data_IF_490577972035
#
_entry.id   IF_490577972035
#
_cell.length_a   1.000
_cell.length_b   1.000
_cell.length_c   1.000
_cell.angle_alpha   90.00
_cell.angle_beta   90.00
_cell.angle_gamma   90.00
#
_symmetry.space_group_name_H-M   'P 1'
#
loop_
_entity.id
_entity.type
_entity.pdbx_description
1 polymer ?
#
# COMPACT_ATOMS: atom_id res chain seq x y z
N UNK A 1 5.64 -24.98 11.03
CA UNK A 1 5.10 -23.90 11.36
C UNK A 1 5.54 -23.27 12.26
N UNK A 2 6.11 -22.65 12.82
CA UNK A 2 6.50 -21.09 14.01
C UNK A 2 4.84 -20.71 13.89
N UNK A 3 4.56 -20.26 15.43
CA UNK A 3 3.65 -19.38 15.57
C UNK A 3 3.69 -18.08 15.12
N UNK A 4 2.59 -17.92 14.45
CA UNK A 4 2.68 -16.23 13.92
C UNK A 4 2.30 -15.23 15.44
N UNK A 5 2.58 -14.03 14.96
CA UNK A 5 3.17 -12.95 15.94
C UNK A 5 2.63 -11.35 15.45
N UNK A 6 3.42 -11.46 14.43
CA UNK A 6 2.97 -10.13 13.34
C UNK A 6 2.35 -10.41 12.37
N UNK A 7 1.85 -9.33 11.84
CA UNK A 7 1.10 -9.59 10.59
C UNK A 7 1.59 -8.47 9.74
N UNK A 8 2.06 -8.65 8.86
CA UNK A 8 2.29 -7.24 7.83
C UNK A 8 1.18 -7.34 6.79
N UNK A 9 0.32 -6.37 6.12
CA UNK A 9 -0.38 -6.07 5.41
C UNK A 9 -0.25 -5.22 4.14
N UNK A 10 0.06 -5.58 2.89
CA UNK A 10 0.24 -4.46 2.00
C UNK A 10 -1.28 -3.71 1.62
N UNK A 11 -0.83 -2.78 1.37
CA UNK A 11 -2.18 -1.36 0.80
C UNK A 11 -3.32 -1.89 -0.07
N UNK A 12 -2.65 -1.54 -1.26
CA UNK A 12 -3.73 -1.87 -2.85
C UNK A 12 -3.53 -3.47 -2.71
N UNK A 13 -4.57 -3.47 -3.38
CA UNK A 13 -4.96 -5.27 -4.08
C UNK A 13 -5.64 -5.79 -2.38
N UNK A 14 -5.19 -5.55 -0.97
CA UNK A 14 -5.21 -6.32 0.12
C UNK A 14 -5.96 -5.22 0.81
N UNK A 15 -5.67 -4.17 1.84
CA UNK A 15 -6.57 -3.69 2.18
C UNK A 15 -7.45 -2.77 1.94
N UNK A 16 -7.19 -1.95 0.59
CA UNK A 16 -8.10 -1.17 0.26
C UNK A 16 -8.30 -1.63 -1.48
N UNK A 17 -9.62 -1.40 -2.43
CA UNK A 17 -9.34 -2.07 -3.57
C UNK A 17 -8.94 -1.00 -4.19
N UNK A 18 -8.15 -1.31 -5.54
CA UNK A 18 -7.55 -0.58 -6.35
C UNK A 18 -7.70 -0.47 -7.64
N UNK A 19 -8.34 0.42 -8.18
CA UNK A 19 -8.84 0.50 -10.15
C UNK A 19 -7.43 1.11 -10.57
N UNK A 20 -6.75 0.85 -11.17
CA UNK A 20 -5.65 1.09 -12.11
C UNK A 20 -6.30 1.80 -13.36
N UNK A 21 -7.72 1.49 -14.10
CA UNK A 21 -7.90 2.53 -15.02
C UNK A 21 -8.11 3.23 -14.29
N UNK A 22 -8.59 3.48 -13.15
CA UNK A 22 -9.44 4.59 -12.19
C UNK A 22 -8.35 5.57 -12.18
N UNK A 23 -7.40 5.05 -12.11
CA UNK A 23 -6.09 6.03 -12.12
C UNK A 23 -5.46 6.70 -13.04
N UNK A 24 -5.46 5.58 -14.18
CA UNK A 24 -5.18 6.18 -15.52
C UNK A 24 -5.99 7.03 -15.99
N UNK A 25 -7.26 7.00 -15.76
CA UNK A 25 -8.05 7.63 -16.35
C UNK A 25 -8.15 9.51 -15.39
N UNK A 26 -7.71 9.52 -14.11
CA UNK A 26 -7.20 10.59 -13.42
C UNK A 26 -5.98 11.34 -13.78
N UNK A 27 -4.87 10.67 -14.02
CA UNK A 27 -4.01 11.06 -15.12
C UNK A 27 -4.19 11.71 -16.66
N UNK A 28 -4.74 10.74 -17.47
CA UNK A 28 -5.33 11.31 -18.79
C UNK A 28 -6.17 12.58 -18.45
N UNK A 29 -7.13 12.64 -17.84
CA UNK A 29 -8.04 13.94 -17.33
C UNK A 29 -7.19 14.87 -17.20
N UNK A 30 -5.89 14.42 -16.62
CA UNK A 30 -5.41 15.80 -15.88
C UNK A 30 -4.11 16.12 -17.03
N UNK A 31 -3.86 15.42 -18.21
CA UNK A 31 -3.65 15.89 -19.62
C UNK A 31 -2.23 15.15 -19.79
N UNK A 32 -2.11 13.79 -18.87
CA UNK A 32 -1.26 12.96 -19.17
C UNK A 32 -1.11 11.96 -20.10
N UNK A 33 -0.84 12.31 -21.40
CA UNK A 33 -1.33 11.41 -22.72
C UNK A 33 -0.62 10.05 -22.87
N UNK A 34 0.18 9.39 -21.98
CA UNK A 34 0.95 8.58 -21.77
C UNK A 34 1.12 7.58 -20.55
N UNK A 35 0.07 8.30 -19.82
CA UNK A 35 -0.42 7.79 -18.22
C UNK A 35 -0.46 6.18 -18.11
N UNK A 36 -0.83 5.40 -19.37
CA UNK A 36 -0.88 3.87 -19.18
C UNK A 36 0.18 3.22 -19.64
N UNK A 37 1.30 4.25 -19.85
CA UNK A 37 2.56 3.28 -20.14
C UNK A 37 3.44 3.72 -18.99
N UNK A 38 3.42 4.84 -18.19
CA UNK A 38 3.90 5.02 -16.75
C UNK A 38 2.72 4.41 -15.81
N UNK A 39 2.11 4.30 -15.95
CA UNK A 39 0.94 3.76 -14.58
C UNK A 39 1.00 1.55 -14.53
N UNK A 40 1.10 1.52 -13.32
CA UNK A 40 0.85 0.23 -13.26
C UNK A 40 0.31 -0.45 -12.00
N UNK A 41 -0.17 -1.65 -11.80
CA UNK A 41 -1.00 -2.15 -10.68
C UNK A 41 0.43 -2.00 -9.43
N UNK A 42 1.15 -2.54 -9.85
CA UNK A 42 2.32 -3.04 -8.81
C UNK A 42 3.49 -2.44 -8.96
N UNK A 43 3.97 -1.60 -9.97
CA UNK A 43 5.10 -0.92 -9.80
C UNK A 43 5.22 0.43 -11.19
N UNK A 44 5.11 1.57 -10.45
CA UNK A 44 5.12 2.49 -11.15
C UNK A 44 6.92 3.35 -12.07
N UNK A 45 6.56 3.97 -13.08
CA UNK A 45 8.09 3.95 -14.12
C UNK A 45 8.30 6.00 -13.78
N UNK A 46 9.35 6.10 -13.76
CA UNK A 46 9.70 7.44 -14.29
C UNK A 46 9.30 8.05 -12.97
N UNK A 47 8.89 9.28 -12.83
CA UNK A 47 8.32 10.25 -11.73
C UNK A 47 7.75 9.83 -10.98
N UNK A 48 6.39 8.78 -11.16
CA UNK A 48 5.63 8.60 -10.57
C UNK A 48 6.41 7.19 -9.40
N UNK A 49 7.17 6.93 -9.77
CA UNK A 49 8.38 5.42 -8.91
C UNK A 49 9.04 6.41 -8.08
N UNK A 50 9.21 7.65 -8.74
CA UNK A 50 10.38 8.66 -7.80
C UNK A 50 9.39 9.16 -6.56
N UNK A 51 8.11 9.36 -6.80
CA UNK A 51 7.46 9.87 -5.69
C UNK A 51 7.21 8.77 -5.18
N UNK A 52 7.17 7.39 -5.09
CA UNK A 52 6.92 6.53 -4.51
C UNK A 52 7.92 6.07 -3.63
N UNK A 53 9.00 6.31 -4.20
CA UNK A 53 10.52 6.09 -3.61
C UNK A 53 10.89 6.99 -2.66
N UNK A 54 10.27 8.48 -2.91
CA UNK A 54 10.45 9.27 -1.91
C UNK A 54 11.63 10.33 -2.54
N UNK A 55 12.24 9.64 -3.47
CA UNK A 55 13.07 10.83 -4.37
C UNK A 55 12.92 11.75 -4.50
N UNK A 56 11.25 12.51 -4.75
CA UNK A 56 10.74 13.68 -5.13
C UNK A 56 9.96 13.73 -4.41
N UNK A 57 9.68 15.13 -3.72
CA UNK A 57 8.62 15.37 -3.13
C UNK A 57 7.23 16.08 -3.88
N UNK A 58 6.14 16.05 -3.47
CA UNK A 58 4.64 16.37 -3.89
C UNK A 58 5.09 17.05 -5.17
N UNK A 59 5.96 18.45 -4.32
CA UNK A 59 5.60 19.87 -5.16
C UNK A 59 6.88 19.56 -6.39
N UNK A 60 7.70 18.93 -6.78
CA UNK A 60 8.66 18.50 -7.21
C UNK A 60 7.95 17.61 -8.53
N UNK A 61 6.93 16.81 -7.83
CA UNK A 61 6.14 15.65 -8.88
C UNK A 61 5.19 16.82 -9.75
N UNK A 62 4.29 17.41 -8.65
CA UNK A 62 3.21 18.75 -9.30
C UNK A 62 4.23 19.41 -10.96
N UNK A 63 5.31 20.01 -10.40
CA UNK A 63 5.89 20.60 -11.46
C UNK A 63 6.79 19.81 -13.10
N UNK A 64 6.55 18.47 -12.19
CA UNK A 64 6.82 17.31 -13.17
C UNK A 64 5.31 17.38 -13.66
N UNK A 65 4.58 16.94 -13.62
CA UNK A 65 3.15 17.35 -14.52
C UNK A 65 2.62 18.46 -14.99
N UNK A 66 3.01 19.80 -14.84
CA UNK A 66 3.05 21.05 -15.52
C UNK A 66 3.82 20.91 -16.79
N UNK A 67 5.19 19.85 -16.71
CA UNK A 67 5.82 20.20 -17.68
C UNK A 67 4.99 19.15 -18.67
N UNK A 68 5.10 17.83 -18.06
CA UNK A 68 4.42 16.82 -19.11
C UNK A 68 3.24 17.14 -20.04
N UNK A 69 2.52 17.79 -19.26
CA UNK A 69 1.35 18.42 -19.72
C UNK A 69 1.00 19.48 -20.57
N UNK A 70 2.25 20.27 -20.13
CA UNK A 70 2.16 21.80 -20.76
C UNK A 70 1.16 22.59 -20.28
N UNK A 71 0.64 22.21 -19.04
CA UNK A 71 -0.44 23.17 -18.03
C UNK A 71 0.16 23.38 -16.81
N UNK A 72 -0.63 24.63 -16.17
CA UNK A 72 -0.84 24.59 -15.01
C UNK A 72 -1.73 23.69 -14.13
N UNK A 73 -1.17 23.04 -13.05
CA UNK A 73 -1.53 21.44 -12.60
C UNK A 73 -1.33 22.17 -10.78
N UNK A 74 -2.21 21.98 -10.48
CA UNK A 74 -2.12 21.92 -9.34
C UNK A 74 -1.83 20.95 -7.92
N UNK A 75 -1.41 20.81 -6.67
CA UNK A 75 -1.65 20.12 -6.14
C UNK A 75 -2.40 18.92 -5.87
N UNK A 76 -3.75 20.07 -5.75
CA UNK A 76 -5.69 19.36 -5.68
C UNK A 76 -5.81 18.11 -7.19
N UNK A 77 -4.97 19.05 -8.21
CA UNK A 77 -5.04 17.83 -9.64
C UNK A 77 -4.45 16.96 -9.53
N UNK A 78 -3.21 16.77 -8.81
CA UNK A 78 -2.20 16.22 -8.29
C UNK A 78 -3.15 15.08 -7.33
N UNK A 79 -3.73 15.44 -6.11
CA UNK A 79 -4.01 14.87 -5.35
C UNK A 79 -5.58 13.88 -6.04
N UNK A 80 -6.30 13.96 -6.83
CA UNK A 80 -7.35 14.02 -7.46
C UNK A 80 -7.18 12.71 -8.11
N UNK A 81 -6.04 12.97 -8.81
CA UNK A 81 -5.58 11.81 -9.94
C UNK A 81 -5.11 10.91 -9.89
N UNK A 82 -4.24 11.11 -8.09
CA UNK A 82 -3.97 9.53 -7.62
C UNK A 82 -5.08 8.87 -6.90
N UNK A 83 -6.30 9.93 -6.35
CA UNK A 83 -7.40 9.41 -5.53
C UNK A 83 -8.39 8.55 -6.32
N UNK A 84 -7.76 8.55 -7.73
CA UNK A 84 -8.52 7.78 -8.87
C UNK A 84 -8.19 6.24 -8.99
N UNK A 85 -7.38 5.83 -8.64
CA UNK A 85 -6.87 4.70 -7.67
C UNK A 85 -7.89 3.84 -7.12
N UNK A 86 -8.52 4.81 -6.14
CA UNK A 86 -9.25 3.95 -4.96
C UNK A 86 -10.31 3.43 -5.57
N UNK A 87 -10.91 2.12 -5.50
CA UNK A 87 -11.93 2.08 -5.63
C UNK A 87 -12.93 2.05 -5.04
N UNK A 88 -12.57 1.00 -3.75
CA UNK A 88 -13.43 1.21 -2.09
C UNK A 88 -12.94 0.31 -1.42
N UNK A 89 -13.11 0.72 -0.31
CA UNK A 89 -12.67 0.30 0.87
C UNK A 89 -13.26 -0.86 1.72
N UNK A 90 -13.19 -1.96 1.85
CA UNK A 90 -13.92 -3.73 1.91
C UNK A 90 -13.72 -3.06 3.59
N UNK A 91 -14.97 -3.64 4.31
CA UNK A 91 -15.41 -3.14 5.86
C UNK A 91 -14.83 -4.42 6.33
N UNK A 92 -15.31 -5.25 5.84
CA UNK A 92 -14.77 -7.05 6.21
C UNK A 92 -13.41 -7.04 6.48
N UNK A 93 -11.92 -6.28 5.54
CA UNK A 93 -11.14 -6.36 5.50
C UNK A 93 -10.58 -6.02 7.12
N UNK A 94 -11.41 -4.58 7.08
CA UNK A 94 -10.97 -3.61 8.44
C UNK A 94 -11.61 -4.17 9.18
N UNK A 95 -12.33 -4.72 9.55
CA UNK A 95 -12.96 -5.37 10.52
C UNK A 95 -12.21 -6.71 10.79
N UNK A 96 -11.62 -7.13 10.24
CA UNK A 96 -10.70 -8.25 10.18
C UNK A 96 -9.40 -8.07 10.93
N UNK A 97 -8.98 -7.01 10.22
CA UNK A 97 -7.42 -6.26 11.00
C UNK A 97 -7.66 -6.25 12.27
N UNK A 98 -8.34 -5.30 12.72
CA UNK A 98 -8.99 -5.01 14.37
C UNK A 98 -9.33 -6.50 14.87
N UNK A 99 -10.18 -7.39 14.66
CA UNK A 99 -10.23 -8.55 14.96
C UNK A 99 -8.91 -9.56 15.47
N UNK A 100 -7.76 -9.34 14.58
CA UNK A 100 -6.24 -10.09 14.98
C UNK A 100 -5.92 -9.20 15.54
N UNK A 101 -5.75 -8.13 15.84
CA UNK A 101 -5.06 -6.68 16.97
C UNK A 101 -5.96 -7.05 18.29
N UNK A 102 -7.38 -7.22 18.35
CA UNK A 102 -7.82 -7.76 19.40
C UNK A 102 -7.40 -9.48 20.31
N UNK A 103 -7.03 -10.40 19.36
CA UNK A 103 -6.05 -11.28 19.51
C UNK A 103 -4.85 -11.41 19.70
N UNK A 104 -3.91 -10.17 19.70
CA UNK A 104 -2.68 -10.04 20.66
C UNK A 104 -1.48 -9.97 19.22
N UNK A 105 -1.73 -10.14 18.12
CA UNK A 105 -1.28 -9.84 16.99
C UNK A 105 -0.89 -8.46 16.96
N UNK A 106 0.43 -8.01 16.40
CA UNK A 106 1.32 -6.95 16.14
C UNK A 106 0.60 -7.00 14.70
N UNK A 107 -0.06 -6.07 14.40
CA UNK A 107 -0.23 -5.91 12.79
C UNK A 107 0.12 -4.30 12.35
N UNK A 108 1.37 -4.28 11.31
CA UNK A 108 1.48 -2.98 10.20
C UNK A 108 0.70 -3.33 9.09
N UNK A 109 1.08 -1.68 8.34
CA UNK A 109 1.29 -1.57 7.03
C UNK A 109 2.82 -1.94 6.17
N UNK A 110 2.69 -2.20 5.40
CA UNK A 110 4.10 -2.45 4.36
C UNK A 110 3.71 -2.16 2.76
N UNK A 111 3.85 -0.71 2.95
CA UNK A 111 2.99 -0.32 1.21
C UNK A 111 4.05 0.29 0.32
N UNK A 112 3.85 0.00 -0.85
CA UNK A 112 4.51 0.60 -2.01
C UNK A 112 3.51 1.97 -2.23
N UNK A 113 3.42 3.03 -2.02
CA UNK A 113 2.81 4.21 -1.67
C UNK A 113 3.29 5.48 -2.09
N UNK A 114 2.56 7.08 -1.97
CA UNK A 114 3.22 7.85 -1.85
C UNK A 114 2.38 9.02 -1.14
N UNK A 115 2.72 10.22 -1.17
CA UNK A 115 1.90 11.14 -0.33
C UNK A 115 0.53 11.88 -0.53
N UNK A 116 0.65 11.38 -1.81
CA UNK A 116 -1.08 11.98 -2.18
C UNK A 116 -1.84 10.97 -1.67
N UNK A 117 -1.67 9.68 -2.16
CA UNK A 117 -2.41 8.65 -1.39
C UNK A 117 -3.05 8.01 0.05
N UNK A 118 -1.27 8.81 0.82
CA UNK A 118 -1.72 8.95 1.78
C UNK A 118 -2.29 10.02 2.75
N UNK A 119 -2.51 11.17 2.07
CA UNK A 119 -3.00 12.29 2.55
C UNK A 119 -4.35 11.73 2.94
N UNK A 120 -4.95 11.17 1.95
CA UNK A 120 -6.24 10.33 2.16
C UNK A 120 -6.21 9.32 3.25
N UNK A 121 -5.32 8.06 2.88
CA UNK A 121 -5.72 7.19 3.60
C UNK A 121 -5.32 7.49 5.16
N UNK A 122 -4.79 8.75 5.40
CA UNK A 122 -4.69 8.99 6.82
C UNK A 122 -5.63 10.01 6.97
N UNK A 123 -6.67 10.24 6.46
CA UNK A 123 -7.63 11.19 6.82
C UNK A 123 -9.41 10.50 7.50
N UNK A 124 -9.78 11.47 8.65
CA UNK A 124 -10.95 10.61 8.46
C UNK A 124 -11.89 9.92 7.78
N UNK A 125 -11.66 10.61 6.49
CA UNK A 125 -12.69 10.03 5.47
C UNK A 125 -11.93 8.24 4.36
N UNK A 126 -11.19 7.74 5.52
CA UNK A 126 -10.79 6.61 4.37
C UNK A 126 -11.53 5.77 5.08
N UNK A 127 -12.17 5.31 5.67
CA UNK A 127 -13.53 4.68 6.69
C UNK A 127 -14.50 4.28 5.97
N UNK A 128 -14.94 5.97 5.79
CA UNK A 128 -16.35 6.10 5.73
C UNK A 128 -16.74 6.26 7.47
N UNK A 129 -15.99 6.09 8.32
CA UNK A 129 -17.05 6.01 9.36
C UNK A 129 -16.57 7.11 10.41
N UNK A 130 -14.94 7.55 9.77
CA UNK A 130 -14.32 8.24 10.61
C UNK A 130 -13.17 8.17 11.60
N UNK A 131 -12.28 6.93 10.57
CA UNK A 131 -11.06 6.77 10.98
C UNK A 131 -10.20 6.86 10.26
N UNK A 132 -8.81 7.33 10.31
CA UNK A 132 -7.55 7.22 9.26
C UNK A 132 -7.45 5.72 9.36
N UNK A 133 -6.57 5.13 8.42
CA UNK A 133 -5.47 4.13 8.03
C UNK A 133 -5.23 3.80 9.51
N UNK A 134 -4.40 4.94 9.74
CA UNK A 134 -3.61 4.30 10.78
C UNK A 134 -4.56 4.14 12.05
N UNK A 135 -5.79 4.25 12.36
CA UNK A 135 -6.05 3.53 13.16
C UNK A 135 -6.15 2.21 13.38
N UNK A 136 -6.24 1.28 12.44
CA UNK A 136 -5.88 -0.07 12.29
C UNK A 136 -4.71 -0.27 12.34
N UNK A 137 -3.64 0.17 11.95
CA UNK A 137 -2.57 -0.12 12.52
C UNK A 137 -1.27 0.40 13.57
N UNK A 138 -0.87 -1.22 14.20
CA UNK A 138 0.27 -0.45 15.25
C UNK A 138 1.43 0.54 14.91
N UNK A 139 1.77 0.13 13.54
CA UNK A 139 2.92 0.99 12.47
C UNK A 139 2.67 0.92 11.18
N UNK A 140 3.10 1.78 10.35
CA UNK A 140 2.81 1.80 8.72
C UNK A 140 4.40 2.16 8.64
N UNK A 141 5.00 1.12 7.61
CA UNK A 141 5.62 1.55 6.45
C UNK A 141 5.70 1.52 5.23
N UNK A 142 5.98 2.83 4.97
CA UNK A 142 5.72 3.45 3.72
C UNK A 142 6.72 3.68 2.90
N UNK A 143 6.65 3.11 1.67
CA UNK A 143 7.80 3.55 1.10
C UNK A 143 8.56 4.83 0.51
N UNK A 144 7.95 5.73 0.67
CA UNK A 144 8.55 6.93 0.23
C UNK A 144 8.67 7.88 1.24
N UNK A 145 8.63 7.29 2.64
CA UNK A 145 9.24 7.88 4.41
C UNK A 145 10.30 6.70 4.25
N UNK A 146 10.01 6.06 4.06
CA UNK A 146 11.30 4.71 4.10
C UNK A 146 12.49 5.07 2.98
N UNK A 147 12.39 5.91 2.04
CA UNK A 147 13.33 5.96 0.83
C UNK A 147 13.40 4.56 0.23
N UNK A 148 12.56 3.74 -0.08
CA UNK A 148 12.95 2.47 -0.61
C UNK A 148 11.73 1.39 -0.54
N UNK A 149 11.48 0.39 -1.96
CA UNK A 149 10.60 -0.11 -1.89
C UNK A 149 10.35 -1.30 -1.71
N UNK A 150 9.15 -2.36 -1.59
CA UNK A 150 9.17 -3.52 -2.31
C UNK A 150 9.32 -3.83 -3.81
N UNK A 151 10.61 -4.89 -4.03
CA UNK A 151 10.50 -5.71 -2.94
C UNK A 151 11.99 -5.76 -2.63
N UNK A 152 12.93 -4.34 -3.10
CA UNK A 152 13.74 -4.73 -1.70
C UNK A 152 14.04 -4.95 -0.36
N UNK A 153 15.15 -5.84 -0.41
CA UNK A 153 15.25 -6.43 1.12
C UNK A 153 15.05 -5.22 2.61
N UNK A 154 15.68 -4.02 1.92
CA UNK A 154 15.65 -3.41 2.59
C UNK A 154 14.65 -2.54 3.51
N UNK A 155 13.05 -2.63 2.94
CA UNK A 155 12.09 -2.41 3.81
C UNK A 155 11.72 -3.38 4.57
N UNK A 156 11.95 -4.62 4.41
CA UNK A 156 11.36 -5.55 5.03
C UNK A 156 12.09 -5.86 6.46
N UNK A 157 13.86 -5.15 6.33
CA UNK A 157 14.57 -5.79 7.19
C UNK A 157 14.09 -4.49 8.17
N UNK A 158 13.56 -3.07 8.13
CA UNK A 158 13.01 -1.84 8.15
C UNK A 158 11.88 -2.25 9.10
N UNK A 159 10.77 -3.32 8.67
CA UNK A 159 9.75 -3.56 8.90
C UNK A 159 10.09 -4.28 10.20
N UNK A 160 10.52 -5.44 9.89
CA UNK A 160 11.32 -6.51 11.26
C UNK A 160 12.03 -6.09 12.30
N UNK A 161 12.81 -4.82 12.33
CA UNK A 161 13.27 -3.67 13.07
C UNK A 161 12.61 -3.54 14.30
N UNK A 162 11.79 -2.36 13.43
CA UNK A 162 10.50 -1.44 13.93
C UNK A 162 9.20 -2.46 14.72
N UNK A 163 9.11 -3.38 14.27
CA UNK A 163 8.50 -4.62 14.74
C UNK A 163 8.82 -5.17 15.99
N UNK A 164 10.39 -5.24 15.79
CA UNK A 164 11.18 -6.41 16.90
C UNK A 164 10.50 -7.83 16.72
N UNK A 165 10.29 -8.02 15.72
CA UNK A 165 9.47 -9.02 14.76
C UNK A 165 11.04 -9.60 14.65
N UNK A 166 10.41 -11.22 13.97
CA UNK A 166 11.23 -12.16 13.80
C UNK A 166 10.97 -12.67 12.10
N UNK A 167 11.45 -13.15 11.18
CA UNK A 167 10.64 -13.18 10.01
C UNK A 167 9.97 -14.27 10.52
N UNK A 168 10.08 -15.95 10.76
CA UNK A 168 9.30 -16.83 10.80
C UNK A 168 8.49 -17.21 11.80
N UNK A 169 8.15 -15.83 12.65
CA UNK A 169 6.91 -15.57 13.47
C UNK A 169 6.01 -14.40 12.71
N UNK A 170 6.12 -14.01 11.54
CA UNK A 170 5.42 -12.80 10.81
C UNK A 170 5.03 -13.64 9.17
N UNK A 171 3.78 -13.13 9.46
CA UNK A 171 2.91 -13.51 8.03
C UNK A 171 3.01 -12.11 7.26
N UNK A 172 2.95 -11.89 6.13
CA UNK A 172 3.26 -11.18 4.98
C UNK A 172 2.10 -11.25 4.06
N UNK A 173 1.17 -10.56 4.06
CA UNK A 173 -0.33 -10.62 3.32
C UNK A 173 0.18 -9.58 1.92
N UNK A 174 -0.04 -9.90 0.92
CA UNK A 174 0.29 -8.88 -0.49
C UNK A 174 0.05 -9.66 -1.80
N UNK A 175 -0.32 -8.82 -2.45
CA UNK A 175 -0.95 -9.39 -3.92
C UNK A 175 0.24 -9.62 -4.81
N UNK A 176 1.20 -8.93 -4.77
CA UNK A 176 2.52 -8.72 -5.80
C UNK A 176 3.29 -10.14 -5.49
N UNK A 177 3.54 -10.98 -6.09
CA UNK A 177 3.99 -11.82 -6.80
C UNK A 177 5.97 -12.12 -6.15
N UNK A 178 6.38 -10.42 -6.56
CA UNK A 178 7.41 -10.70 -6.59
C UNK A 178 7.49 -9.68 -4.94
N UNK A 179 7.14 -9.26 -4.62
CA UNK A 179 7.35 -8.94 -2.96
C UNK A 179 6.63 -10.17 -1.76
N UNK A 180 6.24 -11.22 -3.17
CA UNK A 180 6.09 -12.86 -1.65
C UNK A 180 7.75 -13.42 -2.00
N UNK A 181 7.84 -13.32 -3.21
CA UNK A 181 9.45 -13.65 -3.47
C UNK A 181 10.46 -13.88 -2.67
N UNK A 182 10.29 -12.43 -2.27
CA UNK A 182 11.61 -11.72 -1.68
C UNK A 182 10.95 -11.97 -0.25
N UNK A 183 10.12 -11.66 0.38
CA UNK A 183 9.00 -12.05 2.12
C UNK A 183 9.76 -13.21 1.88
N UNK A 184 9.99 -14.46 1.37
CA UNK A 184 10.19 -15.92 1.78
C UNK A 184 11.26 -16.19 1.89
N UNK A 185 12.55 -15.31 0.53
CA UNK A 185 13.86 -15.41 0.74
C UNK A 185 14.42 -14.88 2.19
N UNK A 186 13.57 -14.03 2.75
CA UNK A 186 13.98 -13.70 4.12
C UNK A 186 13.02 -14.37 5.16
N UNK A 187 12.94 -15.85 4.85
CA UNK A 187 11.93 -16.51 6.03
C UNK A 187 10.92 -16.26 6.18
N UNK A 188 9.92 -14.95 5.84
CA UNK A 188 8.90 -14.35 6.51
C UNK A 188 7.96 -15.25 5.82
N UNK A 189 6.78 -15.52 6.43
CA UNK A 189 5.48 -16.87 6.09
C UNK A 189 5.01 -15.13 5.47
N UNK A 190 4.00 -16.48 4.06
CA UNK A 190 3.80 -15.50 3.30
C UNK A 190 2.32 -15.60 3.16
N UNK A 191 1.02 -14.96 2.62
CA UNK A 191 -0.05 -15.26 1.66
C UNK A 191 -0.58 -14.20 0.69
N UNK A 192 -0.48 -14.61 -0.67
CA UNK A 192 -0.37 -14.15 -1.81
C UNK A 192 -1.79 -14.34 -2.53
N UNK A 193 -3.28 -13.77 -1.65
CA UNK A 193 -4.41 -12.96 -2.14
C UNK A 193 -4.24 -12.75 -3.72
N UNK A 194 -4.70 -13.08 -5.15
CA UNK A 194 -5.33 -11.94 -6.13
C UNK A 194 -5.62 -10.57 -5.60
N UNK A 195 -5.25 -9.91 -6.97
CA UNK A 195 -5.79 -8.35 -6.53
C UNK A 195 -7.14 -8.29 -5.83
N UNK A 196 -7.20 -7.26 -5.23
CA UNK A 196 -8.82 -7.39 -4.36
C UNK A 196 -9.18 -8.60 -4.04
N UNK A 197 -9.05 -9.26 -3.76
CA UNK A 197 -9.06 -10.91 -3.60
C UNK A 197 -9.78 -10.75 -1.76
N UNK A 198 -11.22 -11.55 -1.67
CA UNK A 198 -11.11 -11.38 -0.29
C UNK A 198 -10.31 -12.23 0.52
N UNK A 199 -9.55 -11.79 1.20
CA UNK A 199 -8.97 -12.51 2.32
C UNK A 199 -8.67 -12.91 3.30
N UNK A 200 -9.81 -12.43 3.58
CA UNK A 200 -10.65 -12.44 5.02
C UNK A 200 -11.02 -13.78 5.41
N UNK A 201 -11.40 -14.76 4.44
CA UNK A 201 -11.71 -16.11 4.50
C UNK A 201 -10.84 -16.91 4.05
N UNK A 202 -9.81 -16.64 3.75
CA UNK A 202 -8.71 -17.42 3.46
C UNK A 202 -8.37 -18.98 4.63
N UNK A 203 -7.98 -19.75 4.84
CA UNK A 203 -7.85 -20.56 6.29
C UNK A 203 -6.57 -20.14 6.97
N UNK A 204 -5.76 -20.09 6.34
CA UNK A 204 -4.61 -19.07 7.34
C UNK A 204 -4.95 -17.98 7.80
N UNK A 205 -5.66 -16.97 7.72
CA UNK A 205 -6.71 -15.96 8.67
C UNK A 205 -7.87 -16.57 9.53
N UNK A 206 -7.96 -17.65 9.09
CA UNK A 206 -9.44 -18.02 9.88
C UNK A 206 -8.97 -18.85 10.89
N UNK A 207 -7.59 -19.41 11.00
CA UNK A 207 -6.87 -20.03 12.03
C UNK A 207 -6.64 -19.45 13.02
N UNK A 208 -6.12 -17.89 12.58
CA UNK A 208 -5.34 -17.25 13.54
C UNK A 208 -6.57 -16.42 14.00
N UNK A 209 -7.64 -16.46 13.57
CA UNK A 209 -9.05 -15.81 14.51
C UNK A 209 -10.07 -16.58 15.33
N UNK A 210 -9.59 -18.01 15.67
CA UNK A 210 -10.25 -18.79 16.62
C UNK A 210 -9.16 -19.21 17.83
#
# INVERSE_FOLDING_TARGET
>A
MNEIKNIAFDLGGVVLALSLEGGIRGFEKMGVSDARQRLDAFVQKGVFADLESGRISMEEFRLEMCRLTNKEITLQDCYEAWHGYVDYVPQQNLATILRLREKGFKVCLLSNTNPFMNMWADSPEFDGQGHPISYYFDKMYLSYECGVMKPAPEIFHMMLEGQKAKPEETLFVDDGEVNIKMAQQLGIQTLCPHNNEDWTIFPEIQKLLK
#
